data_IF_317963393179
#
_entry.id   IF_317963393179
#
_cell.length_a   1.000
_cell.length_b   1.000
_cell.length_c   1.000
_cell.angle_alpha   90.00
_cell.angle_beta   90.00
_cell.angle_gamma   90.00
#
_symmetry.space_group_name_H-M   'P 1'
#
loop_
_entity.id
_entity.type
_entity.pdbx_description
1 polymer ?
#
# COMPACT_ATOMS: atom_id res chain seq x y z
N UNK A 1 -2.39 -14.76 9.90
CA UNK A 1 -2.04 -14.07 8.66
C UNK A 1 -2.97 -13.37 8.15
N UNK A 2 -3.41 -12.09 8.24
CA UNK A 2 -4.24 -11.50 7.50
C UNK A 2 -4.91 -11.88 6.21
N UNK A 3 -5.95 -12.03 5.74
CA UNK A 3 -6.34 -12.04 4.65
C UNK A 3 -8.49 -12.01 4.64
N UNK A 4 -8.53 -11.21 3.50
CA UNK A 4 -9.95 -10.62 3.18
C UNK A 4 -9.59 -9.84 1.85
N UNK A 5 -10.56 -8.80 2.20
CA UNK A 5 -11.36 -8.02 0.93
C UNK A 5 -11.36 -6.71 0.92
N UNK A 6 -10.91 -5.70 -0.04
CA UNK A 6 -11.23 -4.17 0.28
C UNK A 6 -12.34 -4.29 -0.82
N UNK A 7 -13.23 -3.03 -0.38
CA UNK A 7 -13.89 -2.48 -1.56
C UNK A 7 -12.80 -0.99 -2.09
N UNK A 8 -12.58 -0.94 -3.39
CA UNK A 8 -11.67 0.06 -3.59
C UNK A 8 -12.93 0.71 -4.42
N UNK A 9 -12.85 2.38 -4.45
CA UNK A 9 -14.00 3.19 -4.55
C UNK A 9 -13.15 4.54 -5.17
N UNK A 10 -14.51 4.98 -5.83
CA UNK A 10 -13.77 6.61 -6.57
C UNK A 10 -13.75 6.95 -5.20
N UNK A 11 -12.65 8.16 -4.75
CA UNK A 11 -12.65 9.19 -3.80
C UNK A 11 -13.61 9.95 -3.85
N UNK A 12 -14.37 10.59 -5.14
CA UNK A 12 -14.92 11.57 -5.18
C UNK A 12 -16.40 11.39 -4.75
N UNK A 13 -16.91 10.27 -5.54
CA UNK A 13 -18.28 9.37 -5.70
C UNK A 13 -18.76 8.64 -4.78
N UNK A 14 -18.03 7.82 -4.46
CA UNK A 14 -17.88 6.43 -3.82
C UNK A 14 -18.03 5.25 -4.65
N UNK A 15 -18.46 5.33 -6.14
CA UNK A 15 -18.68 5.04 -6.79
C UNK A 15 -17.52 3.28 -6.63
N UNK A 16 -18.07 2.04 -6.40
CA UNK A 16 -17.30 0.97 -6.29
C UNK A 16 -16.45 0.65 -7.60
N UNK A 17 -15.01 0.94 -7.52
CA UNK A 17 -14.06 0.45 -8.96
C UNK A 17 -13.71 -0.89 -8.91
N UNK A 18 -13.52 -1.74 -7.93
CA UNK A 18 -12.71 -2.89 -7.86
C UNK A 18 -12.70 -3.52 -6.52
N UNK A 19 -12.79 -4.94 -6.58
CA UNK A 19 -12.61 -5.49 -4.93
C UNK A 19 -11.09 -6.17 -4.97
N UNK A 20 -10.44 -5.79 -3.59
CA UNK A 20 -9.09 -6.08 -3.65
C UNK A 20 -9.12 -7.55 -3.05
N UNK A 21 -8.91 -8.76 -3.06
CA UNK A 21 -8.74 -10.34 -2.28
C UNK A 21 -7.01 -9.77 -2.03
N UNK A 22 -7.23 -10.06 -0.79
CA UNK A 22 -5.44 -9.83 -0.01
C UNK A 22 -5.07 -10.78 1.10
N UNK A 23 -3.87 -11.79 0.65
CA UNK A 23 -3.20 -12.04 2.20
C UNK A 23 -1.74 -11.32 2.67
N UNK A 24 -1.69 -11.57 3.44
CA UNK A 24 -0.31 -10.79 4.36
C UNK A 24 0.25 -11.93 5.13
N UNK A 25 1.13 -11.38 5.44
CA UNK A 25 2.18 -12.21 6.34
C UNK A 25 3.24 -11.52 7.04
N UNK A 26 3.47 -11.62 8.29
CA UNK A 26 5.04 -11.67 8.87
C UNK A 26 5.78 -12.26 8.56
N UNK A 27 7.16 -11.97 8.18
CA UNK A 27 8.07 -13.56 7.56
C UNK A 27 9.18 -12.82 8.97
N UNK A 28 10.35 -14.29 8.83
CA UNK A 28 11.55 -14.09 9.67
C UNK A 28 12.54 -12.95 9.03
N UNK A 29 12.17 -12.38 8.43
CA UNK A 29 13.38 -11.09 7.94
C UNK A 29 12.43 -10.16 6.81
N UNK A 30 11.25 -10.09 7.61
CA UNK A 30 10.26 -9.07 6.65
C UNK A 30 8.93 -9.63 6.66
N UNK A 31 8.08 -8.69 5.31
CA UNK A 31 7.12 -8.60 5.47
C UNK A 31 6.17 -8.77 3.57
N UNK A 32 5.55 -10.26 3.56
CA UNK A 32 4.93 -9.65 2.41
C UNK A 32 3.47 -9.17 2.18
N UNK A 33 3.09 -9.14 1.04
CA UNK A 33 1.60 -8.92 1.08
C UNK A 33 1.50 -9.46 -0.31
N UNK A 34 0.61 -9.95 -0.92
CA UNK A 34 -0.17 -10.71 -1.81
C UNK A 34 -1.78 -10.27 -1.98
N UNK A 35 -1.88 -9.94 -3.39
CA UNK A 35 -3.74 -9.36 -3.85
C UNK A 35 -3.81 -9.75 -4.62
N UNK A 36 -5.36 -10.30 -5.49
CA UNK A 36 -5.73 -10.28 -6.69
C UNK A 36 -6.88 -8.99 -6.18
N UNK A 37 -7.18 -8.55 -7.87
CA UNK A 37 -7.78 -7.33 -8.05
C UNK A 37 -9.17 -7.90 -9.07
N UNK A 38 -10.60 -7.15 -8.92
CA UNK A 38 -11.02 -8.17 -9.99
C UNK A 38 -12.30 -6.89 -9.76
N UNK A 39 -12.66 -6.93 -11.04
CA UNK A 39 -13.90 -6.06 -10.92
C UNK A 39 -15.17 -5.99 -10.01
N UNK A 40 -16.11 -5.40 -9.85
CA UNK A 40 -17.44 -5.14 -9.40
C UNK A 40 -17.85 -7.07 -9.86
N UNK A 41 -17.82 -7.33 -11.01
CA UNK A 41 -18.31 -8.43 -12.21
C UNK A 41 -17.78 -9.64 -11.84
N UNK A 42 -16.56 -9.53 -10.86
CA UNK A 42 -15.55 -10.68 -10.78
C UNK A 42 -14.48 -10.47 -12.08
N UNK A 43 -14.21 -10.07 -12.76
CA UNK A 43 -13.01 -10.31 -13.79
C UNK A 43 -12.31 -9.99 -13.05
N UNK A 44 -10.91 -10.75 -12.89
CA UNK A 44 -9.42 -10.24 -12.69
C UNK A 44 -8.68 -8.56 -13.92
N UNK A 45 -8.24 -8.02 -12.79
CA UNK A 45 -7.99 -6.83 -13.28
C UNK A 45 -6.67 -6.51 -13.26
N UNK A 46 -6.06 -6.88 -12.08
CA UNK A 46 -4.56 -6.81 -11.66
C UNK A 46 -4.29 -7.90 -10.45
N UNK A 47 -2.57 -7.47 -9.96
CA UNK A 47 -2.29 -7.83 -8.86
C UNK A 47 -1.47 -7.27 -8.30
N UNK A 48 -0.87 -7.28 -6.97
CA UNK A 48 0.33 -6.64 -6.37
C UNK A 48 0.47 -8.17 -5.89
N UNK A 49 1.80 -8.14 -6.01
CA UNK A 49 3.51 -8.95 -5.15
C UNK A 49 4.01 -7.67 -4.49
N UNK A 50 4.14 -7.56 -2.82
CA UNK A 50 5.47 -6.86 -2.30
C UNK A 50 5.55 -7.45 -1.36
N UNK A 51 7.01 -7.53 -1.49
CA UNK A 51 8.30 -7.97 -0.44
C UNK A 51 8.70 -7.15 0.41
N UNK A 52 8.65 -6.74 1.89
CA UNK A 52 9.14 -6.04 2.32
C UNK A 52 10.62 -6.55 3.36
N UNK A 53 11.87 -5.97 3.86
CA UNK A 53 12.91 -6.29 4.18
C UNK A 53 12.19 -6.48 6.11
N UNK A 54 12.91 -6.40 6.92
CA UNK A 54 12.88 -6.05 8.17
C UNK A 54 12.61 -4.72 8.94
N UNK A 55 12.85 -4.16 8.51
CA UNK A 55 13.51 -2.18 8.01
C UNK A 55 11.67 -1.67 7.13
N UNK A 56 11.63 -2.19 6.72
CA UNK A 56 10.23 -1.96 5.66
C UNK A 56 10.27 -1.06 4.61
N UNK A 57 11.68 -1.84 4.37
CA UNK A 57 11.92 -1.10 2.74
C UNK A 57 11.82 -2.59 1.65
N UNK A 58 10.91 -1.65 0.64
CA UNK A 58 10.63 -2.70 -0.63
C UNK A 58 11.25 -4.07 -1.41
N UNK A 59 11.54 -4.90 -1.17
CA UNK A 59 12.51 -5.82 -1.62
C UNK A 59 12.74 -6.48 -3.25
N UNK A 60 10.74 -6.14 -3.17
CA UNK A 60 10.51 -6.77 -4.10
C UNK A 60 9.09 -6.13 -4.43
N UNK A 61 8.67 -6.10 -5.53
CA UNK A 61 7.34 -5.43 -5.90
C UNK A 61 7.06 -6.30 -7.53
N UNK A 62 5.90 -6.77 -7.48
CA UNK A 62 5.59 -6.99 -8.57
C UNK A 62 4.12 -6.24 -8.48
N UNK A 63 3.70 -5.77 -9.92
CA UNK A 63 2.44 -5.37 -10.05
C UNK A 63 2.18 -5.29 -11.14
N UNK A 64 0.66 -5.80 -11.48
CA UNK A 64 0.05 -6.47 -12.58
C UNK A 64 -1.06 -5.34 -12.90
N UNK A 65 -1.53 -4.30 -14.11
CA UNK A 65 -2.55 -3.62 -14.11
C UNK A 65 -2.68 -4.65 -15.49
N UNK A 66 -4.18 -4.40 -15.60
CA UNK A 66 -4.94 -5.22 -17.13
C UNK A 66 -3.33 -6.09 -17.52
N UNK A 67 -2.74 -5.59 -18.61
CA UNK A 67 -1.81 -6.49 -19.54
C UNK A 67 -0.72 -5.54 -19.34
N UNK A 68 -0.36 -4.62 -18.76
CA UNK A 68 1.32 -4.38 -18.16
C UNK A 68 1.86 -5.04 -16.81
N UNK A 69 3.00 -4.88 -16.57
CA UNK A 69 3.49 -5.47 -16.07
C UNK A 69 4.77 -4.39 -15.09
N UNK A 70 4.45 -4.18 -13.92
CA UNK A 70 6.07 -4.05 -13.44
C UNK A 70 6.75 -4.60 -12.28
N UNK A 71 7.88 -4.61 -12.34
CA UNK A 71 9.07 -4.94 -10.99
C UNK A 71 9.67 -4.40 -10.78
N UNK A 72 10.33 -4.16 -9.48
CA UNK A 72 10.81 -3.10 -8.99
C UNK A 72 11.46 -3.36 -7.48
N UNK A 73 12.41 -2.23 -6.60
CA UNK A 73 13.00 -2.94 -5.53
C UNK A 73 13.26 -1.16 -5.40
N UNK A 74 13.13 -1.17 -3.61
CA UNK A 74 13.38 0.46 -3.05
C UNK A 74 15.05 0.09 -2.09
N UNK A 75 15.96 -0.09 -2.70
CA UNK A 75 17.22 -0.25 -1.71
C UNK A 75 18.25 1.10 -1.31
N UNK A 76 18.68 1.08 -2.67
CA UNK A 76 19.18 2.25 -2.53
C UNK A 76 18.64 3.49 -3.44
N UNK A 77 17.47 4.30 -3.46
CA UNK A 77 16.23 4.45 -4.27
C UNK A 77 15.65 3.34 -4.46
N UNK A 78 14.77 3.88 -5.80
CA UNK A 78 13.36 3.12 -6.35
C UNK A 78 13.55 2.63 -7.92
N UNK A 79 14.37 1.49 -7.90
CA UNK A 79 14.47 0.90 -8.79
C UNK A 79 13.32 -0.01 -9.74
N UNK A 80 13.01 0.21 -11.14
CA UNK A 80 11.88 -0.71 -11.67
C UNK A 80 12.39 -0.75 -13.09
N UNK A 81 11.35 -2.14 -13.61
CA UNK A 81 11.12 -2.14 -14.96
C UNK A 81 9.89 -2.36 -15.41
N UNK A 82 9.51 -1.66 -16.44
CA UNK A 82 8.03 -1.79 -17.11
C UNK A 82 7.84 -2.24 -18.34
N UNK A 83 7.09 -3.74 -18.00
CA UNK A 83 6.89 -4.21 -19.64
C UNK A 83 5.36 -4.32 -20.30
N UNK A 84 5.38 -4.30 -21.35
CA UNK A 84 4.35 -4.03 -22.03
C UNK A 84 3.24 -4.79 -22.30
N UNK A 85 2.18 -4.85 -22.38
CA UNK A 85 1.16 -6.19 -22.92
C UNK A 85 1.78 -7.23 -23.70
N UNK A 86 2.69 -6.77 -24.80
CA UNK A 86 3.37 -8.42 -25.56
C UNK A 86 4.74 -8.65 -24.94
N UNK A 87 5.04 -7.97 -23.86
CA UNK A 87 6.49 -8.48 -23.55
C UNK A 87 7.82 -7.95 -24.31
N UNK A 88 7.21 -7.26 -25.62
CA UNK A 88 8.52 -6.73 -26.36
C UNK A 88 9.17 -5.58 -26.15
N UNK A 89 8.60 -4.35 -25.50
CA UNK A 89 8.73 -3.40 -24.53
C UNK A 89 9.15 -3.47 -23.17
N UNK A 90 10.11 -2.86 -23.01
CA UNK A 90 10.70 -2.74 -21.48
C UNK A 90 11.34 -1.51 -21.30
N UNK A 91 10.52 -0.69 -20.21
CA UNK A 91 11.41 0.67 -20.09
C UNK A 91 12.00 0.12 -18.65
N UNK A 92 13.12 0.90 -18.19
CA UNK A 92 13.23 1.15 -16.79
C UNK A 92 13.75 2.26 -16.14
N UNK A 93 13.46 2.42 -14.93
CA UNK A 93 14.05 3.65 -14.45
C UNK A 93 14.39 3.59 -13.17
N UNK A 94 15.41 4.45 -12.59
CA UNK A 94 15.67 4.37 -11.39
C UNK A 94 15.67 6.18 -10.58
N UNK A 95 15.23 6.23 -9.23
CA UNK A 95 15.00 8.03 -8.65
C UNK A 95 15.34 7.87 -7.65
N UNK A 96 15.80 8.82 -7.38
CA UNK A 96 15.92 8.74 -5.39
C UNK A 96 14.70 8.91 -4.61
N UNK A 97 14.22 7.69 -5.08
CA UNK A 97 12.91 7.60 -3.64
C UNK A 97 12.42 6.99 -2.31
N UNK A 98 11.63 6.70 -1.88
CA UNK A 98 12.32 5.70 0.08
C UNK A 98 11.25 4.18 -0.77
N UNK A 99 10.10 3.90 -1.64
CA UNK A 99 8.99 3.29 -1.76
C UNK A 99 8.28 3.62 -2.59
N UNK A 100 7.34 2.49 -2.80
CA UNK A 100 6.34 2.46 -4.18
C UNK A 100 5.09 3.23 -3.39
N UNK A 101 4.47 3.56 -4.26
CA UNK A 101 2.85 4.38 -3.38
C UNK A 101 1.37 3.52 -4.98
N UNK A 102 1.02 3.41 -4.60
CA UNK A 102 -0.24 3.51 -5.72
C UNK A 102 -1.68 3.36 -4.91
N UNK A 103 -2.88 3.28 -5.27
CA UNK A 103 -4.16 2.63 -4.71
C UNK A 103 -4.47 1.52 -4.08
N UNK A 104 -3.52 0.49 -4.24
CA UNK A 104 -3.65 -1.10 -3.22
C UNK A 104 -2.95 -0.56 -1.63
N UNK A 105 -3.66 -1.24 -0.73
CA UNK A 105 -3.79 -1.05 0.83
C UNK A 105 -2.54 -1.35 0.75
N UNK A 106 -1.65 -2.44 0.05
CA UNK A 106 -0.43 -2.76 0.62
C UNK A 106 0.63 -1.36 0.81
N UNK A 107 0.34 -0.71 -0.12
CA UNK A 107 1.34 0.44 -0.24
C UNK A 107 1.60 1.81 1.16
N UNK A 108 0.23 1.54 1.38
CA UNK A 108 0.13 2.15 3.24
C UNK A 108 0.37 1.94 3.74
N UNK A 109 0.78 0.33 4.01
CA UNK A 109 1.07 -0.67 5.10
C UNK A 109 2.54 -0.37 4.90
N UNK A 110 3.28 -0.32 3.86
CA UNK A 110 4.50 -0.75 3.66
C UNK A 110 5.58 1.03 4.07
N UNK A 111 4.87 1.82 3.73
CA UNK A 111 5.23 2.96 3.76
C UNK A 111 5.04 3.60 5.36
N UNK A 112 4.13 3.08 6.22
CA UNK A 112 4.29 3.31 7.47
C UNK A 112 4.95 2.34 8.13
N UNK A 113 5.40 1.04 7.73
CA UNK A 113 6.29 0.44 8.18
C UNK A 113 8.05 0.76 7.75
N UNK A 114 7.92 1.59 6.83
CA UNK A 114 9.18 1.92 6.41
C UNK A 114 9.39 2.89 7.29
N UNK A 115 8.82 4.14 7.51
CA UNK A 115 8.49 5.08 8.70
C UNK A 115 9.04 5.10 9.99
N UNK A 116 7.94 3.88 10.60
CA UNK A 116 7.96 4.16 12.13
C UNK A 116 7.52 5.01 13.03
N UNK A 117 7.01 5.85 12.25
CA UNK A 117 5.94 7.06 13.49
C UNK A 117 5.62 6.54 14.61
N UNK A 118 6.12 7.73 15.68
CA UNK A 118 5.34 7.18 16.76
C UNK A 118 4.51 8.82 16.96
N UNK A 119 3.70 8.96 18.27
CA UNK A 119 3.15 9.99 18.56
C UNK A 119 4.23 10.86 18.72
N UNK A 120 5.41 11.20 19.26
CA UNK A 120 6.32 12.16 19.24
C UNK A 120 7.29 12.48 18.29
N UNK A 121 6.90 11.81 17.04
CA UNK A 121 7.87 11.52 15.57
C UNK A 121 7.14 12.95 14.99
N UNK A 122 8.02 13.70 14.40
CA UNK A 122 7.44 15.11 13.89
C UNK A 122 7.28 14.75 12.21
N UNK A 123 6.30 15.32 11.51
CA UNK A 123 5.68 15.13 10.47
C UNK A 123 6.97 14.78 9.31
N UNK A 124 6.59 13.34 9.04
CA UNK A 124 7.79 12.92 8.29
C UNK A 124 7.76 12.91 6.66
N UNK A 125 8.39 13.60 5.62
CA UNK A 125 8.39 13.83 4.22
C UNK A 125 9.05 12.01 3.72
N UNK A 126 8.55 11.71 2.85
CA UNK A 126 8.40 10.63 2.34
C UNK A 126 8.54 11.04 0.76
N UNK A 127 9.27 10.41 -0.27
CA UNK A 127 9.47 10.37 -1.91
C UNK A 127 9.38 8.98 -2.14
N UNK A 128 7.92 8.95 -2.74
CA UNK A 128 7.69 7.70 -3.51
C UNK A 128 7.31 7.81 -4.97
N UNK A 129 7.02 6.47 -5.77
CA UNK A 129 6.97 6.02 -7.18
C UNK A 129 5.66 5.62 -6.96
N UNK A 130 4.89 6.10 -8.07
CA UNK A 130 3.54 5.78 -7.94
C UNK A 130 3.75 5.24 -9.04
N UNK A 131 2.80 4.40 -9.84
CA UNK A 131 2.30 3.20 -11.23
C UNK A 131 0.70 3.82 -11.65
N UNK A 132 0.63 4.60 -12.55
CA UNK A 132 -0.78 5.14 -12.74
C UNK A 132 -1.58 3.96 -13.72
N UNK A 133 -2.54 3.94 -13.46
CA UNK A 133 -3.18 3.04 -14.40
C UNK A 133 -3.88 3.68 -16.09
N UNK A 134 -4.13 3.37 -16.85
CA UNK A 134 -4.11 1.60 -17.13
C UNK A 134 -2.80 1.31 -17.88
N UNK A 135 -1.66 1.69 -17.72
CA UNK A 135 -0.16 1.73 -18.97
C UNK A 135 0.96 1.47 -17.53
N UNK A 136 0.32 1.49 -16.44
CA UNK A 136 1.67 1.82 -15.14
C UNK A 136 2.67 2.77 -15.27
N UNK A 137 2.01 3.77 -15.67
CA UNK A 137 2.86 5.13 -15.97
C UNK A 137 3.59 5.47 -14.63
N UNK A 138 4.83 5.76 -14.59
CA UNK A 138 5.85 5.76 -13.40
C UNK A 138 5.60 7.09 -13.43
N UNK A 139 5.14 7.73 -12.09
CA UNK A 139 5.08 8.91 -11.32
C UNK A 139 6.01 8.97 -10.16
N UNK A 140 6.58 10.32 -9.85
CA UNK A 140 7.00 10.71 -8.80
C UNK A 140 6.50 11.57 -8.02
N UNK A 141 5.56 11.38 -6.70
CA UNK A 141 5.62 12.11 -5.72
C UNK A 141 5.99 12.38 -4.20
N UNK A 142 5.24 13.24 -3.81
CA UNK A 142 6.53 13.58 -2.19
C UNK A 142 4.59 13.38 -1.91
N UNK A 143 5.34 13.07 -0.29
CA UNK A 143 4.19 13.19 1.19
C UNK A 143 4.85 13.53 1.95
N UNK A 144 4.23 14.10 3.26
CA UNK A 144 4.29 14.07 4.67
C UNK A 144 2.88 13.22 5.44
N UNK A 145 3.63 12.39 6.19
CA UNK A 145 3.15 11.44 6.74
C UNK A 145 3.54 11.97 8.41
N UNK A 146 2.15 11.86 9.35
CA UNK A 146 2.18 11.88 10.68
C UNK A 146 1.42 10.66 11.72
N UNK A 147 1.84 10.15 12.15
CA UNK A 147 1.43 9.43 12.98
C UNK A 147 -0.07 10.57 14.35
N UNK A 148 -0.61 11.20 14.28
CA UNK A 148 -2.12 11.82 14.56
C UNK A 148 -2.51 11.39 15.90
N UNK A 149 -3.26 10.06 16.46
CA UNK A 149 -3.37 8.99 16.88
C UNK A 149 -3.04 7.61 16.82
N UNK A 150 -3.00 7.11 18.11
CA UNK A 150 -3.06 5.29 18.71
C UNK A 150 -3.89 4.81 19.00
N UNK A 151 -5.00 4.69 19.57
CA UNK A 151 -6.00 3.72 20.08
C UNK A 151 -5.90 2.48 20.10
N UNK A 152 -6.41 1.62 21.56
CA UNK A 152 -6.51 0.49 21.69
C UNK A 152 -7.75 0.16 21.87
N UNK A 153 -8.62 -0.44 21.79
CA UNK A 153 -9.89 -1.36 21.74
C UNK A 153 -10.03 -2.41 22.52
N UNK A 154 -10.61 -2.55 23.13
CA UNK A 154 -10.83 -4.23 23.81
C UNK A 154 -11.82 -5.16 22.46
N UNK A 155 -11.08 -6.06 22.29
CA UNK A 155 -12.14 -6.73 21.31
C UNK A 155 -11.99 -8.46 22.23
N UNK A 156 -12.56 -9.00 21.60
CA UNK A 156 -13.23 -10.62 22.13
C UNK A 156 -11.46 -11.89 22.36
N UNK A 157 -10.84 -11.09 21.52
CA UNK A 157 -9.74 -12.02 21.55
C UNK A 157 -8.59 -11.27 21.89
N UNK A 158 -8.26 -10.31 21.11
CA UNK A 158 -7.16 -9.44 21.78
C UNK A 158 -7.26 -8.09 21.77
N UNK A 159 -6.68 -7.05 22.67
CA UNK A 159 -6.85 -5.55 22.49
C UNK A 159 -6.16 -5.21 21.00
N UNK A 160 -7.04 -4.35 20.30
CA UNK A 160 -6.63 -4.21 19.20
C UNK A 160 -6.28 -2.65 19.08
N UNK A 161 -4.79 -2.37 18.44
CA UNK A 161 -4.13 -1.08 18.31
C UNK A 161 -5.04 -0.54 16.85
N UNK A 162 -5.50 0.38 17.17
CA UNK A 162 -5.94 1.42 15.77
C UNK A 162 -4.62 2.33 15.55
N UNK A 163 -4.25 2.61 14.70
CA UNK A 163 -3.05 4.17 14.41
C UNK A 163 -3.65 4.77 13.65
N UNK A 164 -3.72 6.10 13.48
CA UNK A 164 -4.61 7.06 12.75
C UNK A 164 -3.55 7.74 12.24
N UNK A 165 -3.36 8.14 10.69
CA UNK A 165 -2.06 8.80 9.85
C UNK A 165 -2.53 9.78 9.32
N UNK A 166 -2.20 10.82 9.45
CA UNK A 166 -2.18 12.08 8.82
C UNK A 166 -1.32 12.38 7.59
N UNK A 167 -1.96 12.13 6.18
CA UNK A 167 -1.06 12.25 4.78
C UNK A 167 -1.21 13.38 4.26
N UNK A 168 -0.38 14.35 3.80
CA UNK A 168 -0.17 15.56 3.09
C UNK A 168 0.43 15.23 1.86
N UNK A 169 0.12 15.38 0.37
CA UNK A 169 0.16 15.55 -0.55
C UNK A 169 1.40 16.40 -1.04
N UNK A 170 2.36 16.73 -1.00
CA UNK A 170 3.06 18.21 -0.82
C UNK A 170 2.83 18.82 -2.13
N UNK A 171 2.66 18.25 -3.16
CA UNK A 171 2.51 19.07 -4.73
C UNK A 171 0.94 19.91 -4.77
N UNK A 172 -0.32 19.18 -3.52
CA UNK A 172 -1.57 19.74 -3.64
C UNK A 172 -1.79 20.13 -2.55
N UNK A 173 -1.08 19.92 -1.80
CA UNK A 173 -1.94 20.52 0.02
C UNK A 173 -2.77 20.09 0.35
N UNK A 174 -3.13 18.87 -0.29
CA UNK A 174 -4.62 17.94 0.29
C UNK A 174 -4.15 16.94 1.14
N UNK A 175 -4.95 17.06 2.19
CA UNK A 175 -4.74 16.17 3.72
C UNK A 175 -5.70 15.09 3.35
N UNK A 176 -5.52 13.80 4.08
CA UNK A 176 -6.53 12.55 4.50
C UNK A 176 -6.13 12.19 5.72
N UNK A 177 -7.03 11.35 6.24
CA UNK A 177 -6.62 10.38 7.48
C UNK A 177 -6.89 9.28 6.31
N UNK A 178 -5.66 7.91 6.72
CA UNK A 178 -5.47 6.91 7.22
C UNK A 178 -5.45 5.83 8.62
N UNK A 179 -6.45 4.93 8.29
CA UNK A 179 -6.78 3.86 9.81
C UNK A 179 -6.04 2.59 9.77
N UNK A 180 -4.97 2.87 10.45
CA UNK A 180 -4.07 1.03 10.60
C UNK A 180 -4.31 -0.03 11.35
N UNK A 181 -4.81 -1.03 11.36
CA UNK A 181 -4.19 -1.54 12.63
C UNK A 181 -3.28 -2.70 12.13
N UNK A 182 -2.27 -2.78 12.61
CA UNK A 182 -0.64 -3.34 12.38
C UNK A 182 -0.88 -3.46 10.79
N UNK A 183 -0.83 -4.71 9.92
CA UNK A 183 -0.67 -4.82 8.80
C UNK A 183 -1.59 -4.41 7.67
N UNK A 184 -2.92 -4.32 8.64
CA UNK A 184 -4.33 -4.08 7.50
C UNK A 184 -4.79 -2.92 7.88
N UNK A 185 -5.61 -2.51 6.84
CA UNK A 185 -6.02 -0.90 6.58
C UNK A 185 -7.48 -0.81 6.80
N UNK A 186 -8.13 -0.10 7.68
CA UNK A 186 -9.47 -0.37 8.40
C UNK A 186 -10.29 0.28 7.43
N UNK A 187 -9.58 1.86 7.32
CA UNK A 187 -10.06 2.88 6.43
C UNK A 187 -9.58 3.96 5.42
N UNK A 188 -9.11 4.35 4.46
CA UNK A 188 -8.34 5.69 3.71
C UNK A 188 -8.94 5.96 2.64
N UNK A 189 -9.07 7.29 2.28
CA UNK A 189 -9.97 7.41 0.99
C UNK A 189 -9.66 6.46 -0.45
N UNK A 190 -11.25 6.29 -0.65
CA UNK A 190 -11.14 5.30 -1.63
C UNK A 190 -10.74 4.07 -1.09
N UNK A 191 -10.80 3.47 0.31
CA UNK A 191 -10.54 1.93 0.29
C UNK A 191 -11.43 1.89 1.63
N UNK A 192 -11.73 1.26 1.58
CA UNK A 192 -12.99 0.47 2.91
C UNK A 192 -12.83 -1.56 3.09
N UNK A 193 -12.46 -1.69 4.13
CA UNK A 193 -11.73 -3.51 4.79
C UNK A 193 -13.54 -3.66 4.80
N UNK A 194 -14.34 -4.55 3.90
CA UNK A 194 -15.26 -5.11 4.11
C UNK A 194 -15.55 -6.47 4.40
N UNK A 195 -14.47 -7.37 4.79
CA UNK A 195 -13.67 -8.55 4.86
C UNK A 195 -12.67 -8.96 5.80
N UNK A 196 -12.47 -9.73 6.67
CA UNK A 196 -11.41 -10.04 7.60
C UNK A 196 -11.41 -11.32 8.11
N UNK A 197 -10.93 -12.12 7.66
CA UNK A 197 -11.04 -13.31 7.97
C UNK A 197 -9.98 -14.04 9.26
N UNK A 198 -9.03 -13.00 9.51
CA UNK A 198 -8.16 -13.20 10.63
C UNK A 198 -7.48 -12.31 11.05
N UNK A 199 -7.54 -11.80 12.30
CA UNK A 199 -6.77 -10.67 13.13
C UNK A 199 -5.45 -10.16 12.76
N UNK A 200 -5.25 -8.71 12.54
CA UNK A 200 -3.78 -8.18 11.96
C UNK A 200 -3.18 -8.79 12.54
N UNK A 201 -1.72 -8.89 12.16
CA UNK A 201 -0.37 -9.28 12.70
C UNK A 201 -0.09 -8.24 13.83
N UNK A 202 -0.12 -8.15 14.87
CA UNK A 202 1.10 -7.83 16.05
C UNK A 202 2.35 -7.71 15.56
N UNK A 203 3.22 -6.19 15.41
CA UNK A 203 4.28 -6.16 15.08
C UNK A 203 4.98 -6.05 16.15
N UNK A 204 5.69 -6.70 16.97
CA UNK A 204 6.91 -6.12 18.17
C UNK A 204 8.02 -5.55 18.08
#
# INVERSE_FOLDING_TARGET
MPRGRYALLDPHDHTLLAHEHFQCAPGPSGWRYVSQLTTPTGAHTGSVDLTLDDLGRPLRLELHASSWQVRGAALDGVTWVRTDPTGTHATEGNVPAHAFTGTSPAFLVAITRLLRLTPSTAATRVRLVAFTDPVLAPRTVDQSWALINSETHPTDNAPLTVDAYQVTALDTGEQHTVHLAGDVVLAAPGIELEDLESPPSTFT
#
